data_IF_824858991814
#
_entry.id   IF_824858991814
#
_cell.length_a   1.000
_cell.length_b   1.000
_cell.length_c   1.000
_cell.angle_alpha   90.00
_cell.angle_beta   90.00
_cell.angle_gamma   90.00
#
_symmetry.space_group_name_H-M   'P 1'
#
loop_
_entity.id
_entity.type
_entity.pdbx_description
1 polymer ?
#
# COMPACT_ATOMS: atom_id res chain seq x y z
N UNK A 1 -13.27 -0.97 -8.34
CA UNK A 1 -11.90 -0.74 -9.11
C UNK A 1 -11.09 -0.21 -9.16
N UNK A 2 -10.07 0.39 -8.46
CA UNK A 2 -9.59 1.32 -9.08
C UNK A 2 -8.66 1.94 -10.18
N UNK A 3 -8.96 2.76 -10.76
CA UNK A 3 -7.78 2.35 -11.78
C UNK A 3 -6.14 3.80 -11.98
N UNK A 4 -5.50 3.17 -12.72
CA UNK A 4 -4.28 4.36 -12.49
C UNK A 4 -4.83 5.15 -13.27
N UNK A 5 -4.71 6.46 -12.82
CA UNK A 5 -5.00 7.97 -13.71
C UNK A 5 -4.03 8.18 -15.31
N UNK A 6 -2.87 7.26 -15.03
CA UNK A 6 -1.95 7.78 -16.21
C UNK A 6 -2.16 6.67 -17.27
N UNK A 7 -2.52 5.42 -16.75
CA UNK A 7 -2.20 4.41 -17.52
C UNK A 7 -3.37 3.33 -17.74
N UNK A 8 -4.53 3.99 -16.83
CA UNK A 8 -6.28 3.14 -17.18
C UNK A 8 -6.04 1.54 -16.50
N UNK A 9 -4.76 1.25 -16.35
CA UNK A 9 -4.53 -0.46 -15.81
C UNK A 9 -5.33 -0.64 -14.57
N UNK A 10 -5.97 -1.06 -14.41
CA UNK A 10 -7.06 -1.96 -12.90
C UNK A 10 -5.65 -1.95 -11.79
N UNK A 11 -6.00 -1.44 -10.53
CA UNK A 11 -5.25 -1.36 -9.51
C UNK A 11 -5.67 -2.51 -8.80
N UNK A 12 -5.27 -2.64 -8.22
CA UNK A 12 -5.56 -3.73 -6.85
C UNK A 12 -4.66 -3.64 -5.41
N UNK A 13 -5.72 -4.23 -4.30
CA UNK A 13 -4.31 -4.03 -3.20
C UNK A 13 -3.14 -4.61 -2.61
N UNK A 14 -3.53 -5.48 -3.28
CA UNK A 14 -2.62 -6.93 -3.50
C UNK A 14 -1.29 -6.38 -3.96
N UNK A 15 -1.31 -5.49 -5.10
CA UNK A 15 -0.40 -4.90 -5.64
C UNK A 15 0.40 -4.07 -4.65
N UNK A 16 -0.22 -3.47 -3.71
CA UNK A 16 0.70 -1.87 -2.80
C UNK A 16 0.93 -2.90 -1.45
N UNK A 17 0.28 -3.92 -1.08
CA UNK A 17 0.55 -4.67 0.19
C UNK A 17 1.22 -6.13 -0.12
N UNK A 18 2.17 -6.97 1.19
CA UNK A 18 2.11 -7.97 0.90
C UNK A 18 0.35 -8.71 1.45
N UNK A 19 0.42 -10.04 1.31
CA UNK A 19 -0.74 -10.59 1.29
C UNK A 19 -0.64 -11.87 2.17
N UNK A 20 -0.88 -12.54 2.86
CA UNK A 20 -0.58 -13.94 3.87
C UNK A 20 -1.94 -14.62 3.35
N UNK A 21 -1.76 -15.70 2.85
CA UNK A 21 -2.58 -16.64 2.31
C UNK A 21 -2.64 -17.44 3.82
N UNK A 22 -3.25 -17.92 4.72
CA UNK A 22 -3.20 -18.70 5.48
C UNK A 22 -4.91 -19.54 5.56
N UNK A 23 -4.35 -20.95 5.30
CA UNK A 23 -5.57 -22.05 5.10
C UNK A 23 -5.36 -22.49 6.50
N UNK A 24 -6.88 -22.55 6.68
CA UNK A 24 -7.28 -23.23 8.33
C UNK A 24 -7.00 -24.73 7.92
N UNK A 25 -7.42 -25.00 9.08
CA UNK A 25 -7.64 -26.80 9.35
C UNK A 25 -9.03 -27.37 8.83
N UNK A 26 -9.76 -26.27 8.74
CA UNK A 26 -11.06 -26.46 8.01
C UNK A 26 -11.24 -26.27 6.49
N UNK A 27 -10.10 -26.05 5.88
CA UNK A 27 -10.39 -25.68 4.30
C UNK A 27 -10.49 -24.48 4.01
N UNK A 28 -11.08 -23.52 4.86
CA UNK A 28 -11.08 -22.13 4.70
C UNK A 28 -9.87 -21.21 4.43
N UNK A 29 -9.54 -20.65 3.37
CA UNK A 29 -8.64 -20.02 2.53
C UNK A 29 -9.03 -18.08 3.80
N UNK A 30 -8.04 -17.94 3.90
CA UNK A 30 -7.94 -16.24 5.22
C UNK A 30 -7.13 -15.58 4.51
N UNK A 31 -6.91 -14.66 3.45
CA UNK A 31 -6.37 -13.47 2.96
C UNK A 31 -5.94 -12.01 3.65
N UNK A 32 -4.94 -12.22 4.41
CA UNK A 32 -4.49 -11.41 5.32
C UNK A 32 -4.08 -10.27 4.46
N UNK A 33 -4.21 -9.08 4.99
CA UNK A 33 -3.25 -7.97 4.18
C UNK A 33 -2.23 -7.48 5.09
N UNK A 34 -0.95 -7.51 4.80
CA UNK A 34 0.07 -7.09 5.91
C UNK A 34 0.18 -5.73 5.58
N UNK A 35 2.35 -5.93 5.47
CA UNK A 35 3.10 -4.66 5.11
C UNK A 35 2.84 -3.85 3.44
N UNK A 36 3.17 -2.57 3.94
CA UNK A 36 3.17 -1.89 2.58
C UNK A 36 4.43 -2.23 1.83
N UNK A 37 4.44 -2.40 0.45
CA UNK A 37 5.46 -3.01 -0.57
C UNK A 37 5.97 -1.97 -1.18
N UNK A 38 5.52 -0.45 -1.24
CA UNK A 38 5.97 0.70 -1.61
C UNK A 38 7.14 1.29 -0.98
N UNK A 39 7.69 2.74 -1.52
CA UNK A 39 8.78 3.54 -0.97
C UNK A 39 7.85 4.40 0.55
N UNK A 40 9.03 4.88 1.19
CA UNK A 40 8.43 5.94 2.26
C UNK A 40 9.65 7.12 2.12
N UNK A 41 8.30 8.04 2.12
CA UNK A 41 9.41 9.88 1.94
C UNK A 41 9.26 9.93 3.44
N UNK A 42 10.20 10.28 4.29
CA UNK A 42 10.47 11.41 4.96
C UNK A 42 10.14 12.81 5.04
N UNK A 43 9.17 13.41 5.07
CA UNK A 43 8.92 14.72 5.19
C UNK A 43 9.48 15.90 6.28
N UNK A 44 9.74 15.11 7.38
CA UNK A 44 10.51 15.78 8.92
C UNK A 44 10.63 15.03 9.85
N UNK A 45 10.58 15.69 11.03
CA UNK A 45 11.51 15.07 12.21
C UNK A 45 10.15 13.71 12.66
N UNK A 46 10.03 12.49 12.27
CA UNK A 46 9.36 11.70 12.95
C UNK A 46 8.45 11.71 11.68
N UNK A 47 8.12 12.19 10.52
CA UNK A 47 7.24 12.05 10.07
C UNK A 47 7.64 11.39 8.73
N UNK A 48 7.04 10.24 8.11
CA UNK A 48 7.29 9.16 7.13
C UNK A 48 5.65 9.25 5.91
N UNK A 49 5.92 9.32 4.78
CA UNK A 49 4.52 9.58 3.96
C UNK A 49 4.78 7.76 3.06
N UNK A 50 3.71 7.36 2.67
CA UNK A 50 3.85 6.47 1.91
C UNK A 50 3.03 6.39 0.73
N UNK A 51 4.15 6.29 -0.67
CA UNK A 51 3.92 6.60 -1.72
C UNK A 51 3.53 5.87 -2.32
N UNK A 52 2.59 6.06 -3.10
CA UNK A 52 1.71 5.05 -4.08
C UNK A 52 2.25 5.21 -5.06
N UNK A 53 2.70 4.01 -5.68
CA UNK A 53 3.18 4.25 -7.52
C UNK A 53 2.70 3.34 -7.96
N UNK A 54 2.01 3.40 -9.19
CA UNK A 54 1.61 2.38 -10.15
C UNK A 54 2.47 1.63 -10.69
N UNK A 55 2.06 -0.29 -10.38
CA UNK A 55 3.06 -0.79 -10.91
C UNK A 55 3.11 -0.97 -11.78
N UNK A 56 2.77 -0.93 -13.07
CA UNK A 56 2.71 -0.93 -14.36
C UNK A 56 3.52 0.02 -14.94
N UNK A 57 3.16 1.37 -14.50
CA UNK A 57 3.83 2.84 -15.15
C UNK A 57 4.57 3.54 -14.42
N UNK A 58 5.43 3.40 -13.30
CA UNK A 58 5.82 3.73 -12.59
C UNK A 58 5.54 5.03 -12.00
N UNK A 59 4.61 5.19 -12.23
CA UNK A 59 4.02 6.53 -11.95
C UNK A 59 3.37 7.21 -10.06
N UNK A 60 3.99 7.76 -9.98
CA UNK A 60 3.16 8.62 -8.60
C UNK A 60 1.51 8.48 -8.43
N UNK A 61 1.10 8.31 -8.06
CA UNK A 61 -0.74 8.26 -8.00
C UNK A 61 -1.23 8.93 -6.88
N UNK A 62 -0.25 8.92 -5.47
CA UNK A 62 -0.91 9.49 -4.40
C UNK A 62 0.16 8.67 -2.94
N UNK A 63 0.04 10.14 -2.05
CA UNK A 63 0.75 10.25 -1.12
C UNK A 63 -0.58 9.57 -0.08
N UNK A 64 -0.02 9.15 1.26
CA UNK A 64 -0.94 8.59 2.34
C UNK A 64 0.39 8.95 3.70
N UNK A 65 -0.33 10.32 4.59
CA UNK A 65 0.56 10.82 5.28
C UNK A 65 0.71 9.55 6.75
N UNK A 66 1.80 9.18 7.03
CA UNK A 66 1.38 8.48 8.45
C UNK A 66 2.24 9.85 9.29
N UNK A 67 1.40 10.10 9.78
CA UNK A 67 1.14 11.29 11.14
C UNK A 67 1.57 10.51 13.08
N UNK A 68 2.68 10.20 13.03
CA UNK A 68 2.88 10.08 14.75
C UNK A 68 2.42 11.30 15.20
N UNK A 69 1.62 11.91 15.43
CA UNK A 69 0.91 13.20 16.31
C UNK A 69 1.31 12.80 17.33
N UNK A 70 2.74 12.92 17.96
CA UNK A 70 3.59 13.18 18.82
C UNK A 70 2.91 14.51 19.58
N UNK A 71 1.29 13.94 20.56
CA UNK A 71 1.19 15.49 21.74
C UNK A 71 2.37 15.34 22.57
N UNK A 72 3.03 16.66 22.41
CA UNK A 72 3.75 17.28 23.19
C UNK A 72 2.79 18.13 23.81
#
# INVERSE_FOLDING_TARGET
MSKCPHCDVNIFLEDFFEVEVKESRKGKIKKRISGFKGEFMSIGFKNEVKMWSCPSCDKIIGFSEYKWDVKM
#
